data_IF_489948572825
#
_entry.id   IF_489948572825
#
_cell.length_a   1.000
_cell.length_b   1.000
_cell.length_c   1.000
_cell.angle_alpha   90.00
_cell.angle_beta   90.00
_cell.angle_gamma   90.00
#
_symmetry.space_group_name_H-M   'P 1'
#
loop_
_entity.id
_entity.type
_entity.pdbx_description
1 polymer ?
#
# COMPACT_ATOMS: atom_id res chain seq x y z
N UNK A 1 11.12 11.97 22.51
CA UNK A 1 10.69 10.62 23.39
C UNK A 1 9.09 10.65 22.65
N UNK A 2 9.14 9.59 21.83
CA UNK A 2 7.06 9.84 21.40
C UNK A 2 6.57 9.06 22.38
N UNK A 3 5.31 9.02 22.44
CA UNK A 3 4.36 9.00 23.55
C UNK A 3 3.82 7.62 22.80
N UNK A 4 3.89 6.58 21.98
CA UNK A 4 3.40 5.68 21.82
C UNK A 4 4.27 4.50 20.99
N UNK A 5 5.76 4.76 21.65
CA UNK A 5 6.31 4.07 20.45
C UNK A 5 6.86 4.23 19.02
N UNK A 6 6.41 5.31 18.67
CA UNK A 6 6.51 5.72 16.44
C UNK A 6 7.21 5.44 16.58
N UNK A 7 8.67 5.60 17.25
CA UNK A 7 10.11 5.24 16.33
C UNK A 7 10.26 3.82 16.36
N UNK A 8 10.17 2.95 17.11
CA UNK A 8 9.86 1.61 16.87
C UNK A 8 8.62 0.70 15.63
N UNK A 9 8.12 1.55 15.60
CA UNK A 9 6.91 0.84 14.68
C UNK A 9 7.13 1.45 13.81
N UNK A 10 7.44 2.47 13.84
CA UNK A 10 8.05 3.25 12.33
C UNK A 10 9.15 2.05 11.74
N UNK A 11 10.53 1.53 12.60
CA UNK A 11 11.49 1.10 11.93
C UNK A 11 10.53 -0.49 11.92
N UNK A 12 10.17 -1.15 12.38
CA UNK A 12 9.38 -2.46 11.83
C UNK A 12 9.24 -2.32 11.20
N UNK A 13 8.35 -1.37 10.89
CA UNK A 13 7.30 -1.37 9.68
C UNK A 13 8.40 -0.77 8.25
N UNK A 14 9.43 -0.30 8.39
CA UNK A 14 10.35 -0.30 7.19
C UNK A 14 10.81 -1.91 7.17
N UNK A 15 11.25 -2.43 8.05
CA UNK A 15 11.56 -3.40 7.87
C UNK A 15 11.03 -4.75 7.47
N UNK A 16 9.64 -4.43 7.52
CA UNK A 16 8.92 -5.38 6.75
C UNK A 16 8.57 -5.27 5.64
N UNK A 17 8.48 -4.05 5.21
CA UNK A 17 8.44 -3.64 3.68
C UNK A 17 9.53 -3.92 2.93
N UNK A 18 10.89 -4.12 3.42
CA UNK A 18 12.08 -3.84 3.22
C UNK A 18 11.87 -5.58 3.06
N UNK A 19 11.84 -6.27 3.91
CA UNK A 19 11.49 -7.95 3.91
C UNK A 19 10.50 -8.45 2.80
N UNK A 20 9.17 -7.30 2.54
CA UNK A 20 8.68 -8.16 1.18
C UNK A 20 9.06 -7.61 -0.34
N UNK A 21 9.51 -7.05 -0.44
CA UNK A 21 10.70 -6.35 -1.51
C UNK A 21 11.80 -7.43 -1.54
N UNK A 22 12.42 -7.24 -0.62
CA UNK A 22 13.21 -8.52 -0.43
C UNK A 22 12.87 -10.46 -0.95
N UNK A 23 11.93 -10.61 -0.27
CA UNK A 23 10.75 -11.68 -0.77
C UNK A 23 10.12 -11.19 -2.45
N UNK A 24 9.99 -10.26 -2.47
CA UNK A 24 9.09 -10.23 -3.98
C UNK A 24 9.85 -9.98 -5.40
N UNK A 25 11.44 -10.47 -4.83
CA UNK A 25 12.13 -10.57 -6.18
C UNK A 25 12.29 -11.39 -7.64
N UNK A 26 11.34 -12.31 -7.03
CA UNK A 26 10.27 -12.96 -7.77
C UNK A 26 9.57 -12.06 -8.75
N UNK A 27 10.43 -11.90 -9.87
CA UNK A 27 9.86 -10.54 -10.54
C UNK A 27 8.36 -10.61 -11.18
N UNK A 28 7.35 -11.88 -10.89
CA UNK A 28 6.31 -11.60 -11.27
C UNK A 28 4.94 -10.83 -10.18
N UNK A 29 5.06 -11.09 -8.88
CA UNK A 29 4.41 -10.27 -8.09
C UNK A 29 4.49 -8.62 -7.59
N UNK A 30 5.93 -8.62 -8.21
CA UNK A 30 5.71 -6.82 -7.68
C UNK A 30 5.30 -6.47 -9.12
N UNK A 31 5.76 -6.91 -10.54
CA UNK A 31 4.99 -6.66 -11.32
C UNK A 31 4.00 -6.57 -11.76
N UNK A 32 3.01 -7.76 -10.70
CA UNK A 32 1.78 -8.06 -11.06
C UNK A 32 0.93 -6.74 -10.07
N UNK A 33 1.50 -6.02 -9.29
CA UNK A 33 1.11 -5.16 -8.44
C UNK A 33 1.11 -3.70 -9.06
N UNK A 34 2.14 -3.31 -9.56
CA UNK A 34 2.34 -2.64 -10.27
C UNK A 34 1.86 -1.71 -11.13
N UNK A 35 1.39 -3.50 -12.19
CA UNK A 35 0.40 -3.41 -13.50
C UNK A 35 -0.93 -3.10 -12.88
N UNK A 36 -1.16 -3.73 -11.52
CA UNK A 36 -2.49 -3.06 -10.78
C UNK A 36 -2.76 -2.00 -10.70
N UNK A 37 -1.89 -1.31 -10.20
CA UNK A 37 -1.41 0.24 -9.70
C UNK A 37 -1.88 1.00 -11.44
N UNK A 38 -1.19 1.17 -12.08
CA UNK A 38 -0.40 1.84 -13.25
C UNK A 38 -1.85 1.57 -14.31
N UNK A 39 -3.21 0.63 -14.53
CA UNK A 39 -3.75 -0.03 -14.95
C UNK A 39 -5.28 1.41 -14.35
N UNK A 40 -4.62 1.81 -13.48
CA UNK A 40 -6.54 1.99 -12.58
C UNK A 40 -6.83 1.92 -12.16
N UNK A 41 -6.62 0.71 -10.81
CA UNK A 41 -7.47 -0.17 -10.23
C UNK A 41 -7.04 -0.39 -9.11
N UNK A 42 -5.46 0.75 -8.48
CA UNK A 42 -4.99 0.60 -7.25
C UNK A 42 -5.82 0.99 -6.43
N UNK A 43 -6.74 1.93 -6.31
CA UNK A 43 -7.65 2.05 -5.04
C UNK A 43 -8.57 1.37 -4.36
N UNK A 44 -9.29 0.30 -5.38
CA UNK A 44 -10.13 -0.82 -4.92
C UNK A 44 -9.05 -1.68 -4.57
N UNK A 45 -7.89 -2.28 -5.14
CA UNK A 45 -6.81 -3.23 -4.52
C UNK A 45 -6.57 -2.67 -3.08
N UNK A 46 -6.00 -1.58 -3.16
CA UNK A 46 -5.55 -1.36 -1.81
C UNK A 46 -6.25 -1.34 -0.79
N UNK A 47 -7.58 -0.68 -0.96
CA UNK A 47 -8.83 -0.48 0.08
C UNK A 47 -9.50 -1.75 0.89
N UNK A 48 -9.26 -3.15 -0.64
CA UNK A 48 -10.10 -4.30 -0.73
C UNK A 48 -8.65 -4.82 0.20
N UNK A 49 -7.28 -4.67 0.24
CA UNK A 49 -6.75 -5.65 1.05
C UNK A 49 -6.52 -4.91 2.43
N UNK A 50 -6.88 -3.67 2.97
CA UNK A 50 -6.70 -2.88 4.09
C UNK A 50 -8.25 -3.73 4.86
N UNK A 51 -8.84 -3.71 3.84
CA UNK A 51 -10.57 -4.47 4.68
C UNK A 51 -10.34 -5.67 4.76
N UNK A 52 -9.43 -6.93 4.28
CA UNK A 52 -8.79 -8.11 4.52
C UNK A 52 -8.55 -8.49 5.50
N UNK A 53 -7.16 -7.38 5.62
CA UNK A 53 -6.71 -7.79 6.96
C UNK A 53 -7.07 -7.53 8.07
N UNK A 54 -7.46 -5.97 8.05
CA UNK A 54 -8.75 -5.41 9.45
C UNK A 54 -9.47 -6.01 10.06
N UNK A 55 -10.32 -7.10 8.64
CA UNK A 55 -11.13 -8.25 9.24
C UNK A 55 -10.67 -9.19 9.74
N UNK A 56 -9.37 -9.71 9.20
CA UNK A 56 -8.26 -11.15 9.93
C UNK A 56 -7.88 -10.83 11.45
N UNK A 57 -7.80 -9.66 11.79
CA UNK A 57 -6.72 -9.27 12.92
C UNK A 57 -7.75 -9.69 13.92
N UNK A 58 -7.51 -10.80 15.03
CA UNK A 58 -8.29 -11.26 15.74
C UNK A 58 -9.11 -12.00 15.21
N UNK A 59 -9.15 -12.82 14.42
CA UNK A 59 -10.25 -13.78 13.54
C UNK A 59 -9.04 -14.88 12.99
N UNK A 60 -8.19 -14.81 12.91
CA UNK A 60 -7.39 -15.60 11.95
C UNK A 60 -5.65 -15.70 12.17
N UNK A 61 -4.86 -16.45 13.22
CA UNK A 61 -3.87 -16.53 14.03
C UNK A 61 -3.78 -15.67 15.27
N UNK A 62 -5.01 -15.31 15.91
CA UNK A 62 -5.22 -14.75 16.86
C UNK A 62 -4.66 -12.86 16.29
N UNK A 63 -4.14 -12.06 17.73
CA UNK A 63 -4.22 -10.71 17.58
C UNK A 63 -2.86 -10.42 16.76
N UNK A 64 -2.39 -11.33 15.44
CA UNK A 64 -1.28 -11.14 14.59
C UNK A 64 -0.57 -9.92 14.12
N UNK A 65 0.61 -8.88 14.70
CA UNK A 65 0.66 -8.09 14.53
C UNK A 65 1.06 -7.91 12.67
N UNK A 66 1.39 -8.84 12.01
CA UNK A 66 1.30 -8.62 10.49
C UNK A 66 0.62 -8.65 9.84
N UNK A 67 -1.20 -8.63 10.39
CA UNK A 67 -2.18 -7.91 9.78
C UNK A 67 -2.24 -6.32 9.72
N UNK A 68 -2.14 -6.05 11.12
CA UNK A 68 -1.90 -4.12 11.38
C UNK A 68 -0.95 -3.54 10.66
N UNK A 69 0.25 -4.37 10.40
CA UNK A 69 1.74 -3.87 9.45
C UNK A 69 1.23 -3.84 7.95
N UNK A 70 0.33 -5.04 7.57
CA UNK A 70 -0.42 -4.99 6.29
C UNK A 70 -1.36 -3.89 5.80
N UNK A 71 -2.44 -3.62 7.30
CA UNK A 71 -3.48 -2.59 7.18
C UNK A 71 -2.02 -0.97 6.46
N UNK A 72 -1.14 -1.06 7.42
CA UNK A 72 -0.67 -0.03 7.21
C UNK A 72 0.57 0.22 6.09
N UNK A 73 0.84 -0.77 5.19
CA UNK A 73 1.55 -0.73 4.71
C UNK A 73 0.73 -0.26 2.68
N UNK A 74 -0.51 -1.10 2.57
CA UNK A 74 -1.34 -1.00 1.55
C UNK A 74 -2.25 0.52 2.27
N UNK A 75 -1.98 0.81 3.03
CA UNK A 75 -2.71 2.23 3.51
C UNK A 75 -1.39 3.34 2.68
N UNK A 76 -0.27 3.47 2.90
CA UNK A 76 1.22 3.49 2.39
C UNK A 76 0.96 3.82 0.62
N UNK A 77 0.73 2.36 -0.09
CA UNK A 77 0.17 2.26 -1.30
C UNK A 77 -0.70 3.32 -1.65
N UNK A 78 -2.15 3.42 -1.08
CA UNK A 78 -3.09 3.99 -1.48
C UNK A 78 -2.39 5.20 -1.50
N UNK A 79 -1.64 6.06 -0.41
CA UNK A 79 -1.20 7.40 -0.43
C UNK A 79 -0.71 7.82 -1.65
N UNK A 80 0.03 6.78 -1.66
CA UNK A 80 1.00 6.69 -3.56
C UNK A 80 0.23 6.70 -4.16
N UNK A 81 -0.82 5.89 -4.70
CA UNK A 81 -1.90 5.97 -5.79
C UNK A 81 -2.64 6.81 -5.79
N UNK A 82 -3.19 7.30 -4.49
CA UNK A 82 -3.32 8.95 -4.64
C UNK A 82 -2.90 10.23 -5.28
N UNK A 83 -1.41 10.10 -4.60
CA UNK A 83 -0.83 11.29 -5.41
C UNK A 83 -0.20 10.96 -6.53
N UNK A 84 -0.33 9.99 -6.93
CA UNK A 84 0.28 9.74 -8.44
C UNK A 84 -0.95 10.04 -9.45
N UNK A 85 -1.88 9.56 -8.95
CA UNK A 85 -3.30 9.29 -9.48
C UNK A 85 -3.78 11.03 -10.26
N UNK A 86 -3.67 12.22 -9.06
CA UNK A 86 -3.75 13.48 -9.43
C UNK A 86 -3.02 13.56 -10.31
N UNK A 87 -1.69 13.66 -10.49
CA UNK A 87 -1.16 13.88 -11.72
C UNK A 87 -1.64 13.74 -13.11
N UNK A 88 -1.61 11.96 -13.32
CA UNK A 88 -2.21 11.85 -14.44
C UNK A 88 -3.54 13.02 -14.95
N UNK A 89 -4.33 12.54 -13.54
CA UNK A 89 -5.63 13.43 -14.41
C UNK A 89 -5.43 15.00 -14.69
N UNK A 90 -4.38 15.56 -13.88
CA UNK A 90 -3.85 17.11 -14.29
C UNK A 90 -3.15 17.24 -15.78
N UNK A 91 -2.39 16.20 -16.04
CA UNK A 91 -2.08 15.59 -17.64
C UNK A 91 -3.04 15.77 -18.60
N UNK A 92 -4.21 14.65 -18.32
CA UNK A 92 -5.28 13.97 -18.83
C UNK A 92 -5.98 15.53 -19.30
N UNK A 93 -6.20 16.52 -18.53
CA UNK A 93 -7.21 18.00 -18.45
C UNK A 93 -6.51 18.95 -19.25
N UNK A 94 -5.31 18.38 -19.10
CA UNK A 94 -4.11 19.73 -19.48
C UNK A 94 -4.38 18.80 -21.55
N UNK A 95 -4.51 18.57 -21.69
CA UNK A 95 -4.28 17.37 -23.11
C UNK A 95 -5.62 17.97 -24.08
N UNK A 96 -6.63 17.37 -22.91
CA UNK A 96 -7.98 17.79 -23.27
C UNK A 96 -8.26 19.54 -23.54
N UNK A 97 -8.45 20.50 -22.66
CA UNK A 97 -8.46 22.37 -22.97
C UNK A 97 -7.53 22.29 -23.82
N UNK A 98 -6.17 21.82 -24.06
CA UNK A 98 -5.38 21.97 -24.76
C UNK A 98 -5.32 22.14 -26.39
N UNK A 99 -6.24 21.87 -27.17
CA UNK A 99 -6.53 20.96 -28.40
C UNK A 99 -7.69 21.79 -28.79
#
# INVERSE_FOLDING_TARGET
MYRYSEDKILKELKEYIDSTYKQHYSKNKFQATEFIMDSGHGEGFCIGNIMKYAQRFGKKDGKNRKDLLKVIHYGIMALHNLDNGEVNNEIEQRDHWGS
#
